data_IF_607201482900
#
_entry.id   IF_607201482900
#
_cell.length_a   1.000
_cell.length_b   1.000
_cell.length_c   1.000
_cell.angle_alpha   90.00
_cell.angle_beta   90.00
_cell.angle_gamma   90.00
#
_symmetry.space_group_name_H-M   'P 1'
#
loop_
_entity.id
_entity.type
_entity.pdbx_description
1 polymer ?
#
# COMPACT_ATOMS: atom_id res chain seq x y z
N UNK A 1 20.18 11.27 -41.53
CA UNK A 1 20.09 10.34 -40.53
C UNK A 1 20.94 11.48 -38.80
N UNK A 2 20.01 12.22 -38.32
CA UNK A 2 20.43 12.52 -36.99
C UNK A 2 21.42 11.23 -36.02
N UNK A 3 21.78 12.13 -35.58
CA UNK A 3 22.67 10.77 -34.16
C UNK A 3 21.61 10.07 -33.30
N UNK A 4 21.60 8.81 -33.12
CA UNK A 4 20.58 8.00 -32.16
C UNK A 4 21.01 8.28 -30.98
N UNK A 5 20.46 9.63 -30.09
CA UNK A 5 20.52 9.71 -28.61
C UNK A 5 19.85 8.34 -27.70
N UNK A 6 21.06 8.05 -26.94
CA UNK A 6 20.31 6.49 -26.05
C UNK A 6 19.83 7.16 -25.35
N UNK A 7 18.70 6.13 -24.78
CA UNK A 7 17.70 5.98 -23.78
C UNK A 7 18.25 7.06 -22.34
N UNK A 8 19.72 6.18 -21.85
CA UNK A 8 20.11 6.77 -21.20
C UNK A 8 20.50 8.76 -20.81
N UNK A 9 21.09 8.76 -22.29
CA UNK A 9 21.05 10.04 -22.56
C UNK A 9 20.15 10.99 -22.00
N UNK A 10 18.79 10.02 -23.33
CA UNK A 10 17.50 10.98 -23.08
C UNK A 10 16.87 11.38 -21.75
N UNK A 11 16.84 10.03 -21.01
CA UNK A 11 16.47 10.57 -19.82
C UNK A 11 17.60 11.63 -18.66
N UNK A 12 18.73 11.38 -19.03
CA UNK A 12 19.73 11.86 -18.41
C UNK A 12 19.30 13.79 -18.88
N UNK A 13 19.80 13.97 -19.83
CA UNK A 13 19.41 15.16 -20.23
C UNK A 13 18.04 16.00 -19.97
N UNK A 14 16.37 14.99 -19.99
CA UNK A 14 15.37 15.45 -19.76
C UNK A 14 15.63 15.57 -17.94
N UNK A 15 15.97 14.98 -17.21
CA UNK A 15 16.58 14.92 -15.66
C UNK A 15 17.23 16.52 -15.43
N UNK A 16 18.29 16.79 -16.44
CA UNK A 16 19.15 17.94 -16.04
C UNK A 16 18.72 19.28 -16.46
N UNK A 17 17.27 19.17 -17.72
CA UNK A 17 16.25 20.38 -17.82
C UNK A 17 15.30 20.13 -16.48
N UNK A 18 15.02 19.20 -15.35
CA UNK A 18 13.67 19.65 -14.34
C UNK A 18 12.81 18.84 -14.76
N UNK A 19 12.62 17.95 -15.39
CA UNK A 19 11.56 16.99 -15.77
C UNK A 19 11.72 15.29 -14.85
N UNK A 20 10.65 15.35 -14.32
CA UNK A 20 10.83 14.26 -12.85
C UNK A 20 10.87 13.43 -13.61
N UNK A 21 11.69 12.12 -13.19
CA UNK A 21 11.64 10.91 -13.66
C UNK A 21 10.04 9.82 -13.94
N UNK A 22 9.24 10.10 -13.07
CA UNK A 22 8.04 10.26 -13.47
C UNK A 22 7.43 10.28 -14.46
N UNK A 23 7.45 11.93 -14.84
CA UNK A 23 7.27 12.60 -16.59
C UNK A 23 8.10 11.91 -17.40
N UNK A 24 9.09 11.30 -16.94
CA UNK A 24 10.22 11.24 -18.36
C UNK A 24 9.83 9.50 -18.94
N UNK A 25 9.92 8.57 -18.11
CA UNK A 25 9.56 7.23 -17.88
C UNK A 25 8.08 7.06 -18.41
N UNK A 26 6.87 7.82 -18.19
CA UNK A 26 5.53 7.72 -18.80
C UNK A 26 5.55 8.40 -20.14
N UNK A 27 6.24 9.43 -20.28
CA UNK A 27 6.64 9.90 -21.87
C UNK A 27 7.37 9.10 -22.87
N UNK A 28 8.27 8.56 -22.40
CA UNK A 28 8.93 7.18 -22.81
C UNK A 28 9.25 5.82 -22.46
N UNK A 29 7.88 5.70 -22.54
CA UNK A 29 6.81 4.29 -21.89
C UNK A 29 7.99 3.62 -21.63
N UNK A 30 8.79 3.71 -20.62
CA UNK A 30 10.01 3.08 -19.92
C UNK A 30 9.28 2.52 -18.24
N UNK A 31 10.09 1.12 -17.83
CA UNK A 31 9.64 1.18 -16.46
C UNK A 31 10.47 2.28 -15.50
N UNK A 32 9.82 2.64 -14.74
CA UNK A 32 10.26 3.54 -13.40
C UNK A 32 11.41 3.13 -12.64
N UNK A 33 11.76 2.29 -12.33
CA UNK A 33 12.87 1.12 -11.53
C UNK A 33 13.96 1.41 -12.55
N UNK A 34 13.84 1.62 -14.33
CA UNK A 34 14.82 1.38 -15.04
C UNK A 34 15.42 2.73 -15.09
N UNK A 35 14.10 4.15 -15.12
CA UNK A 35 14.41 5.37 -15.41
C UNK A 35 15.32 5.54 -14.40
N UNK A 36 15.08 5.37 -13.20
CA UNK A 36 16.07 5.49 -12.05
C UNK A 36 17.38 4.85 -11.51
N UNK A 37 17.34 4.31 -12.60
CA UNK A 37 18.66 3.31 -12.75
C UNK A 37 19.49 4.03 -13.71
N UNK A 38 19.00 4.21 -14.56
CA UNK A 38 19.68 5.28 -15.77
C UNK A 38 20.33 6.30 -15.33
N UNK A 39 19.82 7.25 -13.96
CA UNK A 39 20.13 8.52 -13.73
C UNK A 39 21.04 8.03 -12.44
N UNK A 40 21.67 6.41 -11.64
CA UNK A 40 22.74 6.28 -11.41
C UNK A 40 24.11 6.32 -12.13
N UNK A 41 24.87 6.90 -11.88
CA UNK A 41 26.31 7.20 -12.00
C UNK A 41 27.03 5.57 -11.42
N UNK A 42 27.80 5.18 -12.67
CA UNK A 42 28.51 4.04 -11.79
C UNK A 42 29.27 4.26 -11.12
N UNK A 43 29.41 4.20 -10.22
CA UNK A 43 29.77 4.60 -8.84
C UNK A 43 29.46 3.03 -8.28
N UNK A 44 30.23 2.08 -7.96
CA UNK A 44 30.27 0.67 -7.85
C UNK A 44 29.18 0.64 -6.56
N UNK A 45 28.39 -0.82 -6.41
CA UNK A 45 27.41 -0.31 -5.25
C UNK A 45 28.36 -0.73 -4.12
N UNK A 46 28.52 0.55 -3.02
CA UNK A 46 29.02 -0.07 -1.73
C UNK A 46 28.06 -0.65 -0.79
N UNK A 47 28.35 -2.16 -0.34
CA UNK A 47 27.19 -3.42 0.22
C UNK A 47 27.39 -2.35 1.65
N UNK A 48 26.42 -1.92 2.57
CA UNK A 48 26.49 -1.10 3.46
C UNK A 48 26.95 -2.67 4.82
N UNK A 49 27.28 -2.24 5.62
CA UNK A 49 28.19 -3.59 6.58
C UNK A 49 26.78 -3.84 7.32
N UNK A 50 26.45 -5.08 7.76
CA UNK A 50 25.30 -5.31 8.39
C UNK A 50 25.43 -5.97 10.13
N UNK A 51 24.83 -4.90 10.74
CA UNK A 51 25.76 -4.54 11.71
C UNK A 51 24.52 -5.99 12.36
N UNK A 52 24.96 -7.04 13.04
CA UNK A 52 24.25 -7.74 14.24
C UNK A 52 23.53 -6.95 15.52
N UNK A 53 24.07 -6.08 15.66
CA UNK A 53 23.96 -4.95 17.22
C UNK A 53 22.54 -4.54 16.47
N UNK A 54 22.29 -4.22 15.56
CA UNK A 54 20.95 -3.11 15.24
C UNK A 54 19.48 -4.22 15.08
N UNK A 55 20.31 -5.88 14.44
CA UNK A 55 19.29 -6.34 14.78
C UNK A 55 18.97 -7.20 16.43
N UNK A 56 19.79 -7.23 17.37
CA UNK A 56 19.21 -7.28 18.68
C UNK A 56 18.76 -6.51 19.20
N UNK A 57 19.34 -4.90 18.76
CA UNK A 57 18.39 -3.94 19.59
C UNK A 57 16.86 -4.38 18.84
N UNK A 58 16.58 -4.12 18.19
CA UNK A 58 15.12 -4.82 17.28
C UNK A 58 14.19 -5.56 18.05
N UNK A 59 15.49 -6.51 18.31
CA UNK A 59 14.59 -7.65 19.36
C UNK A 59 14.24 -7.11 20.77
N UNK A 60 15.12 -6.50 21.03
CA UNK A 60 14.97 -6.33 22.74
C UNK A 60 13.93 -5.17 22.54
N UNK A 61 13.40 -4.29 21.96
CA UNK A 61 12.24 -3.14 21.60
C UNK A 61 11.31 -4.04 21.52
N UNK A 62 11.38 -4.80 20.51
CA UNK A 62 10.15 -5.82 20.38
C UNK A 62 9.82 -7.05 21.53
N UNK A 63 11.06 -7.42 22.64
CA UNK A 63 10.26 -8.48 23.79
C UNK A 63 9.96 -7.65 24.47
N UNK A 64 10.15 -6.85 25.39
CA UNK A 64 10.14 -6.37 27.03
C UNK A 64 8.28 -6.19 27.14
N UNK A 65 7.60 -6.18 26.12
CA UNK A 65 6.10 -5.40 26.26
C UNK A 65 5.00 -6.83 26.18
N UNK A 66 5.27 -7.79 26.95
CA UNK A 66 4.35 -8.67 27.34
C UNK A 66 4.70 -9.17 28.57
N UNK A 67 3.46 -8.75 29.74
CA UNK A 67 3.06 -9.23 31.14
C UNK A 67 2.03 -8.35 31.63
N UNK A 68 0.56 -8.81 32.17
CA UNK A 68 0.18 -10.18 31.84
C UNK A 68 -1.19 -9.77 32.56
N UNK A 69 -2.35 -10.07 32.21
CA UNK A 69 -3.87 -10.48 32.80
C UNK A 69 -4.75 -10.84 31.64
N UNK A 70 -5.34 -12.13 31.21
CA UNK A 70 -6.44 -12.65 30.77
C UNK A 70 -8.04 -12.40 30.80
N UNK A 71 -8.57 -11.29 31.25
CA UNK A 71 -9.67 -10.88 31.16
C UNK A 71 -10.07 -10.18 31.23
N UNK A 72 -10.81 -9.17 30.30
CA UNK A 72 -11.81 -7.49 30.02
C UNK A 72 -10.57 -6.93 29.53
N UNK A 73 -10.95 -5.91 28.93
CA UNK A 73 -11.95 -5.28 28.62
C UNK A 73 -11.97 -4.51 26.73
N UNK A 74 -12.79 -4.43 25.75
CA UNK A 74 -12.53 -3.97 24.45
C UNK A 74 -11.06 -4.20 23.61
N UNK A 75 -11.56 -4.71 23.15
CA UNK A 75 -10.18 -5.68 21.92
C UNK A 75 -9.75 -3.91 21.25
N UNK A 76 -8.58 -3.76 22.27
CA UNK A 76 -7.99 -2.30 20.68
C UNK A 76 -6.58 -3.27 21.13
N UNK A 77 -6.27 -3.95 19.95
CA UNK A 77 -5.22 -5.07 19.38
C UNK A 77 -3.99 -4.02 19.15
N UNK A 78 -2.46 -4.38 19.47
CA UNK A 78 -1.51 -3.91 19.51
C UNK A 78 -0.82 -5.47 19.83
N UNK A 79 0.89 -5.11 18.95
CA UNK A 79 1.48 -4.94 17.74
C UNK A 79 2.23 -5.82 16.76
N UNK A 80 2.94 -6.03 16.18
CA UNK A 80 3.19 -4.89 15.14
C UNK A 80 3.00 -4.64 13.51
N UNK A 81 2.97 -3.69 12.72
CA UNK A 81 3.56 -2.33 12.98
C UNK A 81 2.75 -1.63 12.02
N UNK A 82 2.91 -1.17 11.28
CA UNK A 82 2.79 -0.63 9.81
C UNK A 82 0.98 -1.21 9.30
N UNK A 83 1.10 -2.66 8.99
CA UNK A 83 0.02 -3.31 8.49
C UNK A 83 -1.12 -3.59 9.60
N UNK A 84 -0.56 -4.04 10.46
CA UNK A 84 -1.43 -4.65 11.74
C UNK A 84 -2.24 -3.07 12.22
N UNK A 85 -1.70 -1.82 12.17
CA UNK A 85 -2.09 -0.50 12.23
C UNK A 85 -2.77 0.00 11.29
N UNK A 86 -2.41 -0.34 10.19
CA UNK A 86 -3.88 -0.12 8.95
C UNK A 86 -5.04 -0.81 9.17
N UNK A 87 -4.80 -1.67 9.35
CA UNK A 87 -6.21 -2.57 9.74
C UNK A 87 -6.50 -2.37 11.25
N UNK A 88 -5.83 -1.70 12.10
CA UNK A 88 -6.69 -0.98 13.45
C UNK A 88 -7.26 -0.08 13.09
N UNK A 89 -6.83 0.86 12.44
CA UNK A 89 -7.38 2.07 11.98
C UNK A 89 -8.88 2.14 11.23
N UNK A 90 -8.26 0.78 9.97
CA UNK A 90 -9.57 0.67 9.05
C UNK A 90 -10.83 -0.01 9.45
N UNK A 91 -10.57 -0.51 10.71
CA UNK A 91 -11.71 -1.56 11.50
C UNK A 91 -12.65 -0.66 11.96
N UNK A 92 -12.69 -0.10 12.90
CA UNK A 92 -13.26 0.97 13.32
C UNK A 92 -14.19 1.99 12.78
N UNK A 93 -13.52 2.28 11.62
CA UNK A 93 -14.45 3.07 10.45
C UNK A 93 -15.17 2.51 9.60
N UNK A 94 -14.53 1.25 9.23
CA UNK A 94 -16.11 0.27 8.74
C UNK A 94 -17.01 -0.32 9.55
N UNK A 95 -16.39 -0.96 11.06
CA UNK A 95 -17.16 -1.55 11.75
C UNK A 95 -17.16 -0.90 13.25
N UNK A 96 -18.16 0.14 13.22
CA UNK A 96 -18.08 0.95 14.33
C UNK A 96 -18.49 0.78 15.67
N UNK A 97 -19.27 -0.69 15.93
CA UNK A 97 -20.28 -1.27 16.61
C UNK A 97 -18.92 -2.82 16.74
N UNK A 98 -18.22 -3.26 16.36
CA UNK A 98 -16.86 -3.80 16.18
C UNK A 98 -17.49 -5.03 15.14
N UNK A 99 -16.36 -5.91 14.67
CA UNK A 99 -16.35 -7.08 13.51
C UNK A 99 -16.71 -8.37 14.19
N UNK A 100 -17.38 -8.74 15.41
CA UNK A 100 -17.67 -9.76 16.03
C UNK A 100 -19.15 -10.15 15.10
N UNK A 101 -19.65 -11.34 14.59
CA UNK A 101 -20.77 -11.09 13.79
C UNK A 101 -20.80 -11.06 12.49
N UNK A 102 -19.75 -9.98 12.11
CA UNK A 102 -19.76 -9.78 10.56
C UNK A 102 -18.94 -10.78 9.43
N UNK A 103 -19.08 -12.17 10.03
CA UNK A 103 -18.64 -13.53 8.82
C UNK A 103 -16.62 -12.19 8.37
N UNK A 104 -16.07 -11.46 8.48
CA UNK A 104 -15.28 -10.39 7.99
C UNK A 104 -14.54 -11.54 7.49
N UNK A 105 -14.31 -11.49 6.45
CA UNK A 105 -12.98 -12.44 5.74
C UNK A 105 -11.90 -11.46 4.62
N UNK A 106 -10.89 -11.13 4.95
CA UNK A 106 -9.71 -10.78 4.64
C UNK A 106 -9.23 -11.84 3.83
N UNK A 107 -8.48 -11.30 2.76
CA UNK A 107 -7.77 -12.22 1.65
C UNK A 107 -5.92 -11.11 0.63
N UNK A 108 -5.31 -11.83 0.86
CA UNK A 108 -4.66 -11.37 0.80
C UNK A 108 -3.63 -12.03 -0.36
N UNK A 109 -2.34 -11.24 -0.89
CA UNK A 109 -0.90 -12.55 -1.29
C UNK A 109 -0.12 -12.83 0.00
N UNK A 110 1.04 -13.90 -0.29
CA UNK A 110 1.86 -14.47 0.18
C UNK A 110 2.91 -13.90 0.65
N UNK A 111 2.99 -11.90 0.68
CA UNK A 111 3.57 -11.22 0.76
C UNK A 111 4.10 -11.22 2.52
N UNK A 112 5.60 -10.69 3.32
CA UNK A 112 6.17 -11.34 4.17
C UNK A 112 5.39 -11.05 5.19
N UNK A 113 5.12 -9.47 5.49
CA UNK A 113 4.43 -8.96 6.71
C UNK A 113 2.88 -9.69 6.61
N UNK A 114 2.17 -10.34 5.25
CA UNK A 114 0.67 -10.56 5.22
C UNK A 114 1.03 -12.09 5.70
N UNK A 115 1.94 -12.79 5.83
CA UNK A 115 2.38 -14.62 6.04
C UNK A 115 3.31 -14.05 7.55
N UNK A 116 3.39 -13.52 8.42
CA UNK A 116 4.13 -13.20 9.39
C UNK A 116 2.93 -14.22 10.56
N UNK A 117 3.10 -14.56 11.78
CA UNK A 117 2.69 -14.93 12.61
C UNK A 117 1.86 -14.09 13.72
N UNK A 118 3.00 -12.88 13.64
CA UNK A 118 1.90 -11.91 14.47
C UNK A 118 0.40 -11.55 13.92
N UNK A 119 0.78 -11.54 11.96
CA UNK A 119 -0.67 -10.80 11.84
C UNK A 119 -1.81 -11.58 11.44
N UNK A 120 -1.23 -13.36 11.26
CA UNK A 120 -2.05 -14.32 10.94
C UNK A 120 -2.53 -14.27 12.75
N UNK A 121 -2.06 -14.26 13.57
CA UNK A 121 -2.68 -14.30 15.09
C UNK A 121 -3.43 -12.94 15.38
N UNK A 122 -3.00 -12.42 14.79
CA UNK A 122 -3.79 -11.16 15.37
C UNK A 122 -5.33 -10.97 14.65
N UNK A 123 -5.84 -11.78 13.24
CA UNK A 123 -6.82 -11.67 12.69
C UNK A 123 -7.79 -12.88 13.38
N UNK A 124 -6.70 -13.98 13.63
CA UNK A 124 -7.58 -15.15 14.37
C UNK A 124 -7.83 -14.43 15.87
N UNK A 125 -7.21 -13.69 16.60
CA UNK A 125 -7.77 -13.01 18.05
C UNK A 125 -9.14 -12.20 17.57
N UNK A 126 -9.12 -11.29 16.63
CA UNK A 126 -10.13 -10.59 16.08
C UNK A 126 -11.58 -10.95 15.97
N UNK A 127 -11.39 -12.75 15.75
CA UNK A 127 -12.82 -12.97 14.55
C UNK A 127 -12.79 -13.24 13.56
N UNK A 128 -11.52 -13.32 12.77
CA UNK A 128 -11.95 -12.88 11.20
C UNK A 128 -11.00 -13.61 10.41
N UNK A 129 -11.79 -14.24 9.25
CA UNK A 129 -11.48 -15.30 8.80
C UNK A 129 -10.18 -14.80 7.56
N UNK A 130 -8.92 -15.40 7.90
CA UNK A 130 -7.41 -14.93 7.18
C UNK A 130 -7.25 -15.96 5.90
N UNK A 131 -7.46 -15.44 4.25
CA UNK A 131 -7.77 -16.47 3.10
C UNK A 131 -6.09 -15.67 3.07
N UNK A 132 -5.70 -16.83 2.28
CA UNK A 132 -4.04 -16.26 1.50
C UNK A 132 -4.39 -17.04 0.00
N UNK A 133 -4.11 -15.91 -1.48
CA UNK A 133 -4.00 -16.33 -2.26
C UNK A 133 -2.97 -17.82 -2.46
N UNK A 134 -4.05 -18.74 -3.32
CA UNK A 134 -3.28 -19.77 -3.59
C UNK A 134 -2.27 -19.28 -5.04
N UNK A 135 -1.27 -20.52 -4.58
CA UNK A 135 0.36 -19.84 -5.86
C UNK A 135 -0.37 -20.17 -7.08
N UNK A 136 0.23 -18.85 -7.89
CA UNK A 136 -0.07 -18.39 -9.37
C UNK A 136 -1.34 -18.64 -9.75
N UNK A 137 -2.03 -17.47 -8.69
CA UNK A 137 -3.19 -17.12 -9.11
C UNK A 137 -3.80 -15.65 -9.31
N UNK A 138 -2.94 -14.87 -10.75
CA UNK A 138 -3.04 -13.74 -10.80
C UNK A 138 -4.31 -12.90 -10.41
N UNK A 139 -5.78 -13.37 -10.62
CA UNK A 139 -7.21 -13.09 -10.79
C UNK A 139 -7.57 -12.50 -9.17
N UNK A 140 -7.03 -13.19 -8.40
CA UNK A 140 -7.62 -13.11 -6.68
C UNK A 140 -7.31 -11.62 -6.24
N UNK A 141 -6.09 -10.62 -6.35
CA UNK A 141 -5.61 -9.45 -6.15
C UNK A 141 -5.96 -8.40 -7.83
N UNK A 142 -6.14 -8.77 -8.97
CA UNK A 142 -6.59 -7.87 -9.64
C UNK A 142 -7.48 -6.85 -9.20
N UNK A 143 -8.61 -6.48 -8.71
CA UNK A 143 -9.18 -5.94 -8.02
C UNK A 143 -8.19 -4.86 -7.48
N UNK A 144 -7.70 -4.98 -6.11
CA UNK A 144 -6.31 -4.22 -5.53
C UNK A 144 -5.18 -3.69 -5.91
N UNK A 145 -4.72 -4.60 -7.39
CA UNK A 145 -3.68 -4.45 -7.92
C UNK A 145 -4.18 -3.32 -9.02
N UNK A 146 -5.47 -3.06 -9.43
CA UNK A 146 -6.21 -2.46 -10.50
C UNK A 146 -6.31 -0.77 -9.46
N UNK A 147 -6.82 -0.86 -8.32
CA UNK A 147 -6.63 0.22 -7.61
C UNK A 147 -5.52 0.79 -7.45
N UNK A 148 -4.84 -0.39 -6.91
CA UNK A 148 -2.88 0.56 -6.70
C UNK A 148 -2.43 1.23 -8.17
N UNK A 149 -3.24 0.45 -8.87
CA UNK A 149 -2.74 0.91 -10.47
C UNK A 149 -3.24 2.55 -10.60
N UNK A 150 -4.37 2.57 -10.46
CA UNK A 150 -5.13 4.13 -10.58
C UNK A 150 -4.65 5.05 -9.86
N UNK A 151 -4.15 4.76 -8.46
CA UNK A 151 -3.50 5.44 -7.62
C UNK A 151 -2.64 6.59 -8.10
N UNK A 152 -1.95 5.49 -8.82
CA UNK A 152 -0.65 5.62 -9.36
C UNK A 152 -0.19 6.39 -10.64
N UNK A 153 -0.77 5.63 -11.56
CA UNK A 153 -1.34 6.62 -13.02
C UNK A 153 -1.96 8.31 -12.10
N UNK A 154 -3.18 8.02 -11.58
CA UNK A 154 -4.09 9.34 -11.13
C UNK A 154 -3.61 10.31 -10.19
N UNK A 155 -2.67 10.05 -9.35
CA UNK A 155 -1.89 10.71 -8.35
C UNK A 155 -0.50 10.63 -8.31
N UNK A 156 -0.04 9.83 -7.74
CA UNK A 156 1.51 9.60 -7.15
C UNK A 156 2.71 9.80 -8.89
N UNK A 157 2.14 9.49 -9.65
CA UNK A 157 2.70 9.95 -11.24
C UNK A 157 2.87 10.83 -11.22
N UNK A 158 1.53 12.06 -11.05
CA UNK A 158 1.95 13.45 -11.97
C UNK A 158 2.76 14.39 -11.10
N UNK A 159 2.96 14.11 -9.45
CA UNK A 159 3.24 15.35 -8.61
C UNK A 159 5.13 14.73 -8.51
N UNK A 160 5.35 15.61 -8.15
CA UNK A 160 6.89 15.61 -7.10
C UNK A 160 6.33 15.80 -5.73
N UNK A 161 7.40 15.37 -4.03
CA UNK A 161 6.77 15.52 -3.13
C UNK A 161 7.78 16.20 -2.65
N UNK A 162 7.97 17.88 -2.14
CA UNK A 162 8.93 18.17 -1.43
C UNK A 162 9.37 17.22 0.03
N UNK A 163 8.42 16.92 0.47
CA UNK A 163 8.10 16.01 2.04
C UNK A 163 7.46 14.58 1.92
N UNK A 164 7.74 13.94 2.82
CA UNK A 164 6.66 12.63 3.04
C UNK A 164 5.19 13.12 3.75
N UNK A 165 5.18 14.07 4.26
CA UNK A 165 3.99 14.84 4.79
C UNK A 165 2.73 15.25 3.70
N UNK A 166 3.79 15.93 2.40
CA UNK A 166 2.89 16.25 1.64
C UNK A 166 2.21 14.91 0.99
N UNK A 167 3.39 13.90 0.26
CA UNK A 167 2.71 12.91 -0.13
C UNK A 167 2.03 11.56 0.53
N UNK A 168 1.99 11.86 1.94
CA UNK A 168 0.76 11.32 2.58
C UNK A 168 -0.38 11.75 2.64
N UNK A 169 -0.17 13.38 2.42
CA UNK A 169 -1.69 14.41 2.20
C UNK A 169 -2.14 14.05 1.05
N UNK A 170 -1.67 14.11 -0.53
CA UNK A 170 -1.90 13.77 -1.45
C UNK A 170 -2.40 12.30 -1.86
N UNK A 171 -2.09 11.38 -0.86
CA UNK A 171 -2.70 10.04 -0.74
C UNK A 171 -4.09 10.14 -0.07
N UNK A 172 -4.20 10.86 1.15
CA UNK A 172 -4.95 10.85 1.80
C UNK A 172 -6.52 11.41 0.77
N UNK A 173 -6.23 12.10 0.39
CA UNK A 173 -6.73 13.14 -0.55
C UNK A 173 -7.81 12.42 -2.07
N UNK A 174 -6.61 11.70 -2.66
CA UNK A 174 -6.90 10.60 -3.24
C UNK A 174 -8.03 9.77 -3.33
N UNK A 175 -7.53 9.22 -1.55
CA UNK A 175 -8.32 7.88 -1.17
C UNK A 175 -10.05 8.54 -0.94
N UNK A 176 -9.66 9.79 -0.60
CA UNK A 176 -10.99 10.81 -0.43
C UNK A 176 -11.74 10.47 -1.53
N UNK A 177 -11.12 11.48 -2.59
CA UNK A 177 -11.58 11.52 -4.11
C UNK A 177 -12.35 10.31 -4.42
N UNK A 178 -11.77 9.04 -4.43
CA UNK A 178 -11.76 7.35 -4.84
C UNK A 178 -12.61 6.87 -4.15
N UNK A 179 -13.15 7.17 -2.97
CA UNK A 179 -14.24 6.43 -2.47
C UNK A 179 -15.55 7.03 -2.23
N UNK A 180 -15.33 8.90 -2.54
CA UNK A 180 -16.89 9.55 -2.52
C UNK A 180 -16.62 10.00 -3.62
N UNK A 181 -16.24 10.76 -4.58
CA UNK A 181 -17.06 11.33 -6.06
C UNK A 181 -16.21 10.40 -7.21
N UNK A 182 -15.35 9.88 -7.45
CA UNK A 182 -14.40 9.33 -8.51
C UNK A 182 -15.88 8.27 -9.22
N UNK A 183 -16.14 8.59 -9.70
CA UNK A 183 -17.98 7.94 -10.99
C UNK A 183 -17.07 6.32 -11.68
N UNK A 184 -17.47 5.09 -10.98
CA UNK A 184 -17.06 3.47 -11.84
C UNK A 184 -18.46 3.23 -13.17
N UNK A 185 -18.12 2.99 -13.61
CA UNK A 185 -18.32 2.30 -15.12
C UNK A 185 -19.15 0.99 -14.34
N UNK A 186 -18.29 0.25 -14.23
CA UNK A 186 -18.94 -0.89 -13.38
C UNK A 186 -19.79 -0.67 -12.43
N UNK A 187 -19.87 0.53 -11.53
CA UNK A 187 -21.13 0.80 -10.84
C UNK A 187 -21.75 2.09 -10.65
N UNK A 188 -22.21 1.82 -12.70
CA UNK A 188 -23.30 2.75 -13.04
C UNK A 188 -22.91 4.26 -13.23
N UNK A 189 -21.65 4.48 -13.09
CA UNK A 189 -21.18 5.68 -12.87
C UNK A 189 -21.41 6.42 -11.39
N UNK A 190 -21.86 5.51 -10.58
CA UNK A 190 -21.16 6.39 -9.15
C UNK A 190 -20.03 5.94 -8.30
N UNK A 191 -20.21 6.32 -7.38
CA UNK A 191 -18.73 5.84 -6.56
C UNK A 191 -18.63 4.86 -5.41
N UNK A 192 -17.81 4.24 -4.85
CA UNK A 192 -17.72 3.76 -4.27
C UNK A 192 -18.68 3.61 -3.31
N UNK A 193 -19.14 4.80 -2.31
CA UNK A 193 -19.48 5.14 -0.80
C UNK A 193 -21.27 5.10 -1.49
N UNK A 194 -21.50 6.14 -2.91
CA UNK A 194 -22.90 5.72 -3.31
C UNK A 194 -23.50 4.60 -3.68
N UNK A 195 -22.44 3.84 -4.30
CA UNK A 195 -22.79 2.38 -4.57
C UNK A 195 -23.33 1.38 -3.11
N UNK A 196 -22.27 1.47 -2.30
CA UNK A 196 -22.52 1.25 -1.26
C UNK A 196 -23.93 1.11 -0.89
N UNK A 197 -24.22 2.50 -0.37
CA UNK A 197 -25.28 3.10 -0.06
C UNK A 197 -26.21 2.27 -0.69
N UNK A 198 -26.17 2.53 -1.88
CA UNK A 198 -27.54 1.91 -2.40
C UNK A 198 -27.82 0.45 -2.49
N UNK A 199 -26.87 -0.66 -2.16
CA UNK A 199 -27.07 -1.78 -1.71
C UNK A 199 -27.53 -1.82 -0.35
N UNK A 200 -27.32 -0.87 0.72
CA UNK A 200 -28.35 -1.15 1.87
C UNK A 200 -29.47 -0.62 1.53
N UNK A 201 -29.85 0.57 1.17
CA UNK A 201 -31.29 0.97 0.92
C UNK A 201 -32.15 -0.15 -0.10
N UNK A 202 -31.35 -1.30 -0.40
CA UNK A 202 -32.12 -2.26 -1.34
C UNK A 202 -32.47 -3.32 -0.72
N UNK A 203 -31.85 -3.21 0.50
CA UNK A 203 -31.99 -4.54 1.85
C UNK A 203 -32.65 -4.24 2.89
N UNK A 204 -33.67 -3.66 2.70
CA UNK A 204 -34.32 -2.38 3.65
C UNK A 204 -35.91 -2.83 3.13
#
# INVERSE_FOLDING_TARGET
>A
MGPEVSTRELVQTLAHEGYSVPIITSALRLNRTYGYALLKTNSASQSRPRDPRLREAIRTLCGLWISSNPSLVKKRIWVPGELLQAVNQALPIRFPDGVYGQELTIRSDNGCQMTSRQFVQAMKAAGIRYERMGYNNPDGDAYIERGFRTLKEESVWLQEYDSFAQAKQDLNDFIAFYNHDRPHSALRYRSPVEFRQSLTSTAA
#
